data_IF_159991225229
#
_entry.id   IF_159991225229
#
_cell.length_a   1.000
_cell.length_b   1.000
_cell.length_c   1.000
_cell.angle_alpha   90.00
_cell.angle_beta   90.00
_cell.angle_gamma   90.00
#
_symmetry.space_group_name_H-M   'P 1'
#
loop_
_entity.id
_entity.type
_entity.pdbx_description
1 polymer ?
#
# COMPACT_ATOMS: atom_id res chain seq x y z
N UNK A 1 -21.16 -19.96 4.99
CA UNK A 1 -20.15 -19.66 3.50
C UNK A 1 -20.66 -20.59 2.44
N UNK A 2 -21.59 -20.24 1.54
CA UNK A 2 -21.82 -20.94 0.51
C UNK A 2 -20.72 -20.78 -0.60
N UNK A 3 -20.10 -22.48 -0.07
CA UNK A 3 -18.61 -22.58 -1.22
C UNK A 3 -18.84 -22.63 -2.48
N UNK A 4 -20.25 -22.95 -3.06
CA UNK A 4 -20.93 -23.44 -4.28
C UNK A 4 -20.37 -21.88 -5.25
N UNK A 5 -20.34 -20.75 -4.72
CA UNK A 5 -20.90 -19.76 -5.29
C UNK A 5 -19.13 -19.44 -5.22
N UNK A 6 -18.09 -20.20 -4.59
CA UNK A 6 -16.56 -19.65 -4.78
C UNK A 6 -16.24 -20.42 -5.29
N UNK A 7 -16.74 -21.79 -5.86
CA UNK A 7 -15.97 -22.85 -6.61
C UNK A 7 -15.45 -22.46 -7.80
N UNK A 8 -16.17 -21.59 -8.90
CA UNK A 8 -15.90 -21.01 -10.04
C UNK A 8 -14.36 -20.12 -10.04
N UNK A 9 -13.99 -19.76 -8.92
CA UNK A 9 -12.39 -19.18 -8.80
C UNK A 9 -11.35 -19.67 -8.11
N UNK A 10 -11.88 -20.67 -7.12
CA UNK A 10 -10.98 -21.90 -6.17
C UNK A 10 -10.07 -22.67 -7.51
N UNK A 11 -9.64 -22.27 -8.15
CA UNK A 11 -9.03 -22.83 -9.69
C UNK A 11 -8.39 -22.09 -10.58
N UNK A 12 -7.17 -22.50 -11.70
CA UNK A 12 -7.12 -21.87 -12.32
C UNK A 12 -7.77 -21.37 -13.30
N UNK A 13 -7.64 -19.88 -13.63
CA UNK A 13 -8.91 -19.27 -14.39
C UNK A 13 -8.55 -19.17 -16.07
N UNK A 14 -8.75 -19.89 -16.97
CA UNK A 14 -8.11 -19.32 -18.50
C UNK A 14 -7.91 -18.29 -19.19
N UNK A 15 -6.84 -18.04 -19.94
CA UNK A 15 -6.88 -16.71 -20.22
C UNK A 15 -8.10 -15.91 -21.19
N UNK A 16 -8.74 -16.99 -21.84
CA UNK A 16 -9.98 -16.85 -22.64
C UNK A 16 -11.27 -16.25 -20.94
N UNK A 17 -11.35 -16.69 -20.29
CA UNK A 17 -12.12 -16.18 -19.00
C UNK A 17 -11.27 -15.05 -18.56
N UNK A 18 -10.38 -15.10 -18.38
CA UNK A 18 -9.69 -13.33 -18.28
C UNK A 18 -10.19 -12.74 -19.33
N UNK A 19 -10.14 -12.71 -20.70
CA UNK A 19 -10.82 -12.21 -21.76
C UNK A 19 -12.07 -11.64 -22.05
N UNK A 20 -12.94 -12.93 -21.18
CA UNK A 20 -14.44 -12.74 -21.64
C UNK A 20 -15.29 -11.49 -20.98
N UNK A 21 -14.59 -11.20 -19.43
CA UNK A 21 -15.43 -10.14 -18.18
C UNK A 21 -14.90 -8.88 -18.60
N UNK A 22 -15.82 -8.17 -17.88
CA UNK A 22 -15.24 -6.68 -17.10
C UNK A 22 -14.06 -6.92 -16.50
N UNK A 23 -12.80 -6.28 -16.74
CA UNK A 23 -11.90 -6.35 -15.90
C UNK A 23 -11.93 -5.68 -14.32
N UNK A 24 -12.89 -4.63 -14.08
CA UNK A 24 -13.56 -4.35 -13.46
C UNK A 24 -14.11 -5.16 -12.11
N UNK A 25 -15.25 -5.45 -13.07
CA UNK A 25 -16.36 -6.43 -12.14
C UNK A 25 -15.51 -7.44 -12.11
N UNK A 26 -15.04 -8.59 -12.57
CA UNK A 26 -13.98 -9.52 -12.18
C UNK A 26 -13.28 -9.15 -10.99
N UNK A 27 -12.04 -8.13 -10.75
CA UNK A 27 -11.48 -7.75 -9.70
C UNK A 27 -12.69 -7.35 -8.61
N UNK A 28 -13.44 -6.96 -8.44
CA UNK A 28 -14.33 -6.82 -7.52
C UNK A 28 -14.76 -8.32 -6.88
N UNK A 29 -15.49 -9.18 -7.96
CA UNK A 29 -15.81 -10.71 -7.58
C UNK A 29 -14.75 -11.53 -7.19
N UNK A 30 -13.65 -11.14 -7.46
CA UNK A 30 -12.47 -12.05 -7.11
C UNK A 30 -11.96 -11.56 -5.16
N UNK A 31 -12.15 -9.74 -5.11
CA UNK A 31 -11.79 -9.30 -4.35
C UNK A 31 -12.93 -9.75 -3.25
N UNK A 32 -14.15 -9.99 -3.35
CA UNK A 32 -15.30 -10.04 -2.86
C UNK A 32 -15.11 -11.91 -2.17
N UNK A 33 -14.89 -12.81 -2.88
CA UNK A 33 -14.49 -14.32 -2.55
C UNK A 33 -13.29 -13.86 -2.18
N UNK A 34 -11.92 -13.36 -1.94
CA UNK A 34 -11.20 -13.27 -0.97
C UNK A 34 -11.67 -12.95 0.46
N UNK A 35 -12.15 -12.01 0.59
CA UNK A 35 -13.47 -11.48 1.93
C UNK A 35 -13.79 -12.44 2.56
N UNK A 36 -14.24 -13.83 2.03
CA UNK A 36 -14.57 -15.18 2.43
C UNK A 36 -13.63 -16.11 2.46
N UNK A 37 -12.66 -15.67 1.56
CA UNK A 37 -12.20 -17.14 1.32
C UNK A 37 -10.37 -16.76 1.40
N UNK A 38 -9.57 -16.13 2.95
CA UNK A 38 -8.67 -15.11 2.77
C UNK A 38 -7.62 -16.89 2.29
N UNK A 39 -7.58 -17.85 2.73
CA UNK A 39 -6.42 -18.53 2.86
C UNK A 39 -6.64 -19.22 1.58
N UNK A 40 -7.56 -19.09 0.64
CA UNK A 40 -6.97 -20.05 -0.56
C UNK A 40 -6.37 -19.12 -1.61
N UNK A 41 -4.81 -19.78 -1.95
CA UNK A 41 -3.92 -19.64 -3.09
C UNK A 41 -4.60 -19.80 -4.27
N UNK A 42 -5.09 -19.93 -4.16
CA UNK A 42 -6.05 -19.64 -6.05
C UNK A 42 -6.38 -18.15 -6.45
N UNK A 43 -7.63 -17.87 -5.30
CA UNK A 43 -7.85 -16.47 -5.09
C UNK A 43 -7.12 -15.34 -5.57
N UNK A 44 -5.92 -15.45 -4.92
CA UNK A 44 -4.75 -14.19 -4.80
C UNK A 44 -4.19 -14.20 -6.07
N UNK A 45 -3.93 -15.85 -6.91
CA UNK A 45 -3.02 -15.89 -7.76
C UNK A 45 -3.93 -15.48 -9.41
N UNK A 46 -4.94 -16.37 -9.14
CA UNK A 46 -6.23 -15.16 -10.01
C UNK A 46 -6.07 -13.80 -9.89
N UNK A 47 -6.51 -13.31 -8.87
CA UNK A 47 -6.59 -11.69 -9.00
C UNK A 47 -4.95 -11.26 -9.44
N UNK A 48 -3.70 -11.95 -9.08
CA UNK A 48 -2.74 -11.27 -9.51
C UNK A 48 -2.43 -11.20 -11.15
N UNK A 49 -2.85 -12.29 -11.73
CA UNK A 49 -3.32 -12.48 -13.14
C UNK A 49 -3.75 -11.33 -13.72
N UNK A 50 -5.11 -11.09 -13.11
CA UNK A 50 -5.97 -10.17 -13.38
C UNK A 50 -5.25 -8.92 -13.39
N UNK A 51 -4.58 -8.17 -12.34
CA UNK A 51 -3.97 -7.00 -11.95
C UNK A 51 -2.70 -7.15 -12.87
N UNK A 52 -2.02 -8.34 -13.49
CA UNK A 52 -0.87 -8.06 -14.47
C UNK A 52 -1.49 -7.96 -15.65
N UNK A 53 -3.10 -8.63 -16.22
CA UNK A 53 -3.32 -7.82 -17.34
C UNK A 53 -3.75 -6.61 -17.57
N UNK A 54 -4.57 -6.03 -16.32
CA UNK A 54 -5.15 -4.57 -15.63
C UNK A 54 -3.69 -4.04 -16.36
N UNK A 55 -2.74 -4.07 -16.48
CA UNK A 55 -1.23 -3.12 -16.10
C UNK A 55 -0.70 -2.70 -14.52
N UNK A 56 -1.52 -3.30 -13.60
CA UNK A 56 -0.73 -3.05 -12.29
C UNK A 56 0.22 -4.04 -11.71
N UNK A 57 0.83 -3.73 -12.80
CA UNK A 57 2.33 -5.22 -12.31
C UNK A 57 2.63 -5.37 -10.87
N UNK A 58 3.03 -4.51 -10.08
CA UNK A 58 2.97 -4.00 -8.61
C UNK A 58 2.24 -4.88 -7.63
N UNK A 59 1.24 -4.61 -7.84
CA UNK A 59 -0.29 -5.20 -7.19
C UNK A 59 -0.02 -6.27 -7.63
N UNK A 60 0.45 -7.15 -9.05
CA UNK A 60 0.06 -8.49 -9.17
C UNK A 60 0.64 -9.37 -8.48
N UNK A 61 2.48 -8.23 -8.24
CA UNK A 61 3.34 -9.24 -7.66
C UNK A 61 3.35 -9.20 -5.98
N UNK A 62 2.51 -8.56 -5.49
CA UNK A 62 2.00 -8.60 -3.95
C UNK A 62 0.93 -10.08 -3.87
N UNK A 63 0.37 -9.91 -4.69
CA UNK A 63 -1.29 -11.16 -4.55
C UNK A 63 -0.37 -12.58 -5.42
N UNK A 64 0.38 -12.18 -6.07
CA UNK A 64 1.14 -13.34 -6.27
C UNK A 64 2.50 -13.93 -5.16
N UNK A 65 2.60 -13.11 -4.57
CA UNK A 65 3.52 -13.17 -3.56
C UNK A 65 2.91 -14.13 -2.39
N UNK A 66 1.29 -13.37 -2.09
CA UNK A 66 0.64 -13.85 -1.08
C UNK A 66 -0.02 -15.29 -1.28
N UNK A 67 0.08 -15.17 -2.53
CA UNK A 67 -1.01 -17.48 -3.34
C UNK A 67 0.26 -18.03 -2.72
N UNK A 68 1.63 -17.76 -3.05
CA UNK A 68 3.02 -18.20 -2.83
C UNK A 68 3.04 -18.67 -1.38
N UNK A 69 3.34 -17.87 -0.33
CA UNK A 69 3.17 -17.78 1.08
C UNK A 69 2.29 -19.03 1.33
N UNK A 70 1.17 -18.42 0.88
CA UNK A 70 -0.26 -19.45 1.63
C UNK A 70 0.09 -21.18 1.14
N UNK A 71 0.48 -21.07 -0.05
CA UNK A 71 0.44 -22.21 -0.50
C UNK A 71 2.14 -23.03 -0.38
N UNK A 72 2.92 -22.50 0.36
CA UNK A 72 4.14 -22.75 0.60
C UNK A 72 4.05 -23.25 2.36
N UNK A 73 3.30 -22.02 3.36
CA UNK A 73 3.08 -22.45 4.53
C UNK A 73 2.34 -23.85 5.03
N UNK A 74 1.07 -23.49 3.92
CA UNK A 74 -0.21 -24.69 4.21
C UNK A 74 -0.45 -24.59 5.60
N UNK A 75 -0.88 -23.80 5.99
CA UNK A 75 -1.45 -23.52 7.34
C UNK A 75 -2.83 -24.70 7.50
N UNK A 76 -3.15 -25.00 8.37
CA UNK A 76 -4.12 -25.71 8.69
C UNK A 76 -5.75 -25.38 7.86
N UNK A 77 -5.35 -23.89 7.99
CA UNK A 77 -6.32 -23.36 7.52
C UNK A 77 -6.57 -23.31 5.86
N UNK A 78 -5.09 -23.23 5.19
CA UNK A 78 -5.09 -23.22 4.37
C UNK A 78 -4.97 -25.04 3.47
N UNK A 79 -4.45 -25.80 4.34
CA UNK A 79 -5.27 -27.31 3.78
C UNK A 79 -6.55 -27.53 3.87
N UNK A 80 -7.05 -26.77 5.07
CA UNK A 80 -8.88 -26.88 5.13
C UNK A 80 -9.55 -26.61 3.75
N UNK A 81 -9.51 -25.42 3.45
CA UNK A 81 -9.81 -24.79 2.23
C UNK A 81 -9.36 -25.55 1.14
N UNK A 82 -8.40 -25.91 0.60
CA UNK A 82 -7.56 -26.72 -0.66
C UNK A 82 -8.81 -28.23 -0.29
N UNK A 83 -8.63 -29.03 0.40
CA UNK A 83 -9.91 -29.75 0.49
C UNK A 83 -11.29 -29.46 0.22
N UNK A 84 -11.91 -29.01 0.65
CA UNK A 84 -13.18 -28.23 0.39
C UNK A 84 -13.17 -28.36 -0.84
N UNK A 85 -12.22 -27.73 -1.50
CA UNK A 85 -12.30 -27.26 -3.06
C UNK A 85 -11.91 -28.64 -4.12
N UNK A 86 -10.95 -29.39 -3.92
CA UNK A 86 -10.41 -30.45 -4.46
C UNK A 86 -10.02 -32.25 -4.85
N UNK A 87 -11.01 -32.08 -3.17
CA UNK A 87 -11.30 -33.36 -3.02
C UNK A 87 -10.04 -34.70 -2.33
N UNK A 88 -10.03 -35.69 -2.19
CA UNK A 88 -9.32 -36.25 -1.24
C UNK A 88 -8.56 -37.00 -1.46
N UNK A 89 -7.71 -36.63 -2.97
CA UNK A 89 -7.04 -37.60 -3.61
C UNK A 89 -5.86 -37.20 -3.14
N UNK A 90 -4.62 -36.99 -2.34
CA UNK A 90 -3.17 -36.53 -2.02
C UNK A 90 -2.22 -36.53 -3.27
N UNK A 91 -2.49 -37.48 -4.45
CA UNK A 91 -1.27 -37.52 -5.36
C UNK A 91 -1.80 -36.17 -6.16
N UNK A 92 -3.12 -35.95 -6.18
CA UNK A 92 -3.68 -35.24 -7.41
C UNK A 92 -3.43 -33.27 -6.42
N UNK A 93 -3.73 -33.97 -5.24
CA UNK A 93 -3.18 -32.00 -4.33
C UNK A 93 -2.15 -31.79 -4.63
N UNK A 94 -1.30 -32.80 -4.36
CA UNK A 94 0.32 -32.60 -4.34
C UNK A 94 0.85 -31.90 -5.50
N UNK A 95 0.33 -32.38 -6.60
CA UNK A 95 0.75 -31.87 -8.63
C UNK A 95 0.18 -30.39 -8.47
N UNK A 96 -1.71 -30.50 -8.04
CA UNK A 96 -2.10 -28.96 -8.41
C UNK A 96 -1.19 -28.52 -7.59
N UNK A 97 -0.95 -28.38 -6.35
CA UNK A 97 -0.41 -27.57 -5.40
C UNK A 97 1.53 -27.37 -6.03
N UNK A 98 1.93 -28.05 -6.40
CA UNK A 98 2.98 -27.94 -7.00
C UNK A 98 3.60 -27.18 -8.40
N UNK A 99 2.57 -27.07 -8.73
CA UNK A 99 1.91 -26.31 -10.56
C UNK A 99 1.41 -24.85 -10.05
N UNK A 100 0.66 -24.46 -8.93
CA UNK A 100 0.04 -23.80 -8.09
C UNK A 100 1.25 -22.87 -8.09
N UNK A 101 2.22 -23.41 -6.84
CA UNK A 101 3.32 -22.38 -6.49
C UNK A 101 4.56 -22.33 -8.20
N UNK A 102 4.69 -22.73 -8.87
CA UNK A 102 5.63 -22.85 -9.78
C UNK A 102 4.58 -21.73 -10.89
N UNK A 103 3.73 -21.51 -11.08
CA UNK A 103 2.42 -20.44 -11.66
C UNK A 103 3.09 -19.49 -11.16
N UNK A 104 2.71 -19.16 -9.22
CA UNK A 104 2.74 -17.74 -8.50
C UNK A 104 4.52 -17.30 -8.50
N UNK A 105 5.40 -18.19 -8.61
CA UNK A 105 6.78 -17.52 -8.93
C UNK A 105 6.66 -16.95 -10.39
N UNK A 106 5.84 -17.46 -11.31
CA UNK A 106 6.55 -17.33 -12.84
C UNK A 106 5.24 -16.00 -12.93
N UNK A 107 3.83 -16.04 -12.29
CA UNK A 107 2.90 -15.06 -12.07
C UNK A 107 4.14 -13.57 -11.80
N UNK A 108 4.76 -13.84 -10.32
CA UNK A 108 5.65 -12.72 -9.75
C UNK A 108 6.85 -12.48 -10.79
N UNK A 109 7.67 -13.51 -11.23
CA UNK A 109 8.61 -12.87 -12.20
C UNK A 109 7.77 -11.67 -13.41
N UNK A 110 6.91 -12.09 -14.02
CA UNK A 110 6.24 -11.39 -15.26
C UNK A 110 6.08 -9.86 -14.35
N UNK A 111 5.36 -10.15 -13.36
CA UNK A 111 5.11 -8.58 -12.74
C UNK A 111 6.50 -7.67 -12.09
N UNK A 112 7.27 -8.53 -12.02
CA UNK A 112 8.42 -7.96 -11.66
C UNK A 112 9.34 -7.29 -12.83
N UNK A 113 9.49 -8.29 -13.92
CA UNK A 113 10.10 -7.44 -15.25
C UNK A 113 9.01 -6.27 -15.68
N UNK A 114 7.76 -6.97 -15.78
CA UNK A 114 7.23 -5.50 -16.06
C UNK A 114 6.66 -4.73 -15.96
N UNK A 115 7.50 -4.21 -14.42
CA UNK A 115 7.40 -3.29 -13.22
C UNK A 115 8.42 -2.43 -13.71
N UNK A 116 8.50 -1.52 -13.88
CA UNK A 116 10.21 -0.53 -14.75
C UNK A 116 10.67 -0.28 -13.86
N UNK A 117 11.13 -0.86 -12.38
CA UNK A 117 11.73 0.22 -11.38
C UNK A 117 12.94 -0.76 -11.09
N UNK A 118 13.76 0.10 -11.86
CA UNK A 118 15.47 -0.52 -11.42
C UNK A 118 16.46 -1.81 -11.60
N UNK A 119 17.59 -1.98 -11.23
CA UNK A 119 17.79 -3.20 -11.16
C UNK A 119 17.43 -4.58 -10.18
N UNK A 120 16.27 -3.86 -9.38
CA UNK A 120 16.53 -5.23 -8.20
C UNK A 120 15.26 -5.42 -8.77
N UNK A 121 13.98 -5.42 -9.46
CA UNK A 121 13.15 -6.11 -9.88
C UNK A 121 13.46 -7.74 -11.02
N UNK A 122 14.42 -6.89 -11.68
CA UNK A 122 15.12 -8.12 -12.75
C UNK A 122 15.68 -9.06 -11.37
N UNK A 123 16.23 -8.74 -10.54
CA UNK A 123 16.75 -9.65 -9.64
C UNK A 123 15.66 -10.50 -9.17
N UNK A 124 15.06 -10.00 -8.68
CA UNK A 124 14.11 -10.90 -7.92
C UNK A 124 13.04 -11.80 -9.15
N UNK A 125 13.10 -11.16 -10.31
CA UNK A 125 12.30 -12.07 -11.37
C UNK A 125 13.10 -13.60 -11.85
N UNK A 126 14.32 -13.23 -11.42
CA UNK A 126 15.38 -13.93 -11.83
C UNK A 126 15.08 -15.33 -10.89
N UNK A 127 15.47 -14.44 -9.99
CA UNK A 127 15.42 -15.70 -8.58
C UNK A 127 13.92 -16.52 -8.71
N UNK A 128 12.90 -15.65 -8.65
CA UNK A 128 11.68 -16.27 -9.08
C UNK A 128 11.52 -17.59 -10.13
N UNK A 129 12.23 -17.23 -11.40
CA UNK A 129 12.04 -17.86 -12.13
C UNK A 129 13.27 -19.43 -11.93
N UNK A 130 13.89 -19.34 -11.57
CA UNK A 130 15.37 -20.40 -11.12
C UNK A 130 14.30 -21.02 -9.79
N UNK A 131 13.58 -20.67 -8.59
CA UNK A 131 12.58 -21.40 -8.13
C UNK A 131 11.71 -21.80 -8.61
N UNK A 132 11.17 -21.48 -9.63
CA UNK A 132 9.41 -21.57 -10.24
C UNK A 132 10.22 -23.17 -11.65
N UNK A 133 11.70 -23.03 -11.61
CA UNK A 133 11.79 -23.99 -12.89
C UNK A 133 12.36 -25.33 -12.09
N UNK A 134 13.09 -25.04 -10.87
CA UNK A 134 13.19 -26.29 -9.77
C UNK A 134 12.20 -26.96 -9.58
N UNK A 135 11.19 -25.97 -8.82
CA UNK A 135 10.13 -27.17 -8.77
C UNK A 135 9.34 -27.82 -9.43
N UNK A 136 9.31 -27.23 -11.00
CA UNK A 136 8.95 -27.98 -12.16
C UNK A 136 9.78 -28.68 -12.66
N UNK A 137 10.66 -29.49 -12.11
CA UNK A 137 11.76 -30.29 -12.63
C UNK A 137 11.31 -31.11 -13.63
N UNK A 138 10.17 -31.93 -13.25
CA UNK A 138 9.59 -32.97 -14.07
C UNK A 138 8.40 -32.17 -14.95
N UNK A 139 8.50 -31.25 -15.11
CA UNK A 139 7.92 -30.75 -16.11
C UNK A 139 7.92 -29.72 -17.21
N UNK A 140 8.77 -30.70 -18.23
CA UNK A 140 9.24 -29.88 -19.20
C UNK A 140 9.04 -28.92 -20.42
N UNK A 141 7.20 -28.71 -19.94
CA UNK A 141 6.55 -27.99 -20.83
C UNK A 141 6.45 -26.17 -20.29
N UNK A 142 6.38 -26.46 -18.73
CA UNK A 142 6.62 -25.00 -17.97
C UNK A 142 8.03 -24.72 -17.50
N UNK A 143 9.25 -25.53 -17.45
CA UNK A 143 10.37 -25.38 -17.84
C UNK A 143 10.95 -24.56 -19.38
N UNK A 144 10.63 -25.25 -19.97
CA UNK A 144 10.69 -24.41 -21.28
C UNK A 144 9.94 -22.93 -21.49
N UNK A 145 8.88 -22.85 -20.92
CA UNK A 145 7.57 -21.63 -21.19
C UNK A 145 8.58 -20.57 -19.55
N UNK A 146 9.37 -21.42 -18.57
CA UNK A 146 9.96 -20.15 -17.46
C UNK A 146 11.26 -19.99 -18.46
N UNK A 147 12.14 -20.86 -19.00
CA UNK A 147 13.01 -20.34 -19.44
C UNK A 147 12.94 -19.42 -20.56
N UNK A 148 12.13 -19.45 -21.47
CA UNK A 148 11.50 -18.57 -22.07
C UNK A 148 11.52 -17.19 -21.81
N UNK A 149 10.69 -16.74 -20.55
CA UNK A 149 10.76 -15.86 -20.22
C UNK A 149 12.05 -15.32 -19.32
N UNK A 150 12.96 -15.86 -18.86
CA UNK A 150 14.03 -16.07 -18.16
C UNK A 150 15.14 -15.39 -19.12
N UNK A 151 15.30 -15.59 -20.53
CA UNK A 151 16.23 -15.37 -21.57
C UNK A 151 15.40 -13.70 -21.87
N UNK A 152 14.33 -13.49 -22.12
CA UNK A 152 13.20 -12.37 -21.94
C UNK A 152 13.69 -11.29 -20.87
N UNK A 153 13.79 -11.79 -19.20
CA UNK A 153 13.89 -10.70 -18.71
C UNK A 153 15.60 -10.44 -18.44
N UNK A 154 16.65 -11.25 -18.79
CA UNK A 154 17.80 -11.22 -18.81
C UNK A 154 18.56 -10.21 -20.05
N UNK A 155 17.61 -10.12 -21.15
CA UNK A 155 17.77 -9.64 -22.20
C UNK A 155 17.13 -7.43 -21.34
N UNK A 156 15.90 -7.72 -21.31
CA UNK A 156 15.59 -6.20 -20.52
C UNK A 156 16.06 -5.70 -19.55
N UNK A 157 16.86 -6.76 -18.35
CA UNK A 157 17.83 -6.39 -17.56
C UNK A 157 19.11 -5.69 -17.67
N UNK A 158 19.82 -6.39 -18.86
CA UNK A 158 20.93 -5.84 -20.09
C UNK A 158 20.73 -4.72 -20.15
N UNK A 159 20.03 -4.42 -21.07
CA UNK A 159 19.45 -3.21 -21.69
C UNK A 159 19.24 -1.82 -20.52
N UNK A 160 18.16 -2.11 -19.40
CA UNK A 160 18.59 -1.29 -18.40
C UNK A 160 19.62 -0.82 -17.40
N UNK A 161 20.65 -1.96 -17.18
CA UNK A 161 21.71 -1.81 -16.99
C UNK A 161 22.77 -1.03 -17.64
N UNK A 162 22.76 -0.90 -19.28
CA UNK A 162 23.18 -0.44 -19.97
C UNK A 162 22.83 1.38 -19.93
N UNK A 163 21.56 1.69 -19.72
CA UNK A 163 21.51 3.03 -19.59
C UNK A 163 21.37 3.50 -18.21
N UNK A 164 21.46 2.43 -17.40
CA UNK A 164 21.88 3.01 -15.68
C UNK A 164 23.56 3.54 -15.97
N UNK A 165 24.06 2.60 -16.85
CA UNK A 165 25.74 3.10 -16.47
C UNK A 165 25.85 4.04 -17.43
N UNK A 166 25.14 4.77 -18.12
CA UNK A 166 25.14 5.93 -19.88
C UNK A 166 24.64 7.04 -18.50
N UNK A 167 23.73 6.82 -17.88
CA UNK A 167 23.22 8.01 -17.17
C UNK A 167 23.86 8.16 -15.92
N UNK A 168 24.25 9.28 -15.85
CA UNK A 168 24.85 10.27 -14.50
C UNK A 168 23.62 10.53 -13.27
N UNK A 169 24.32 9.92 -11.89
CA UNK A 169 23.31 10.58 -11.11
C UNK A 169 22.51 12.21 -11.25
N UNK A 170 21.16 12.33 -10.72
CA UNK A 170 20.37 13.13 -10.70
C UNK A 170 19.76 13.73 -11.90
N UNK A 171 20.26 12.93 -12.99
CA UNK A 171 19.83 13.20 -14.35
C UNK A 171 18.71 13.03 -14.37
N UNK A 172 17.75 12.93 -15.21
CA UNK A 172 16.27 12.75 -15.52
C UNK A 172 16.12 11.38 -15.95
N UNK A 173 17.17 10.57 -16.76
CA UNK A 173 16.92 9.50 -17.23
C UNK A 173 16.92 8.43 -16.01
N UNK A 174 18.07 8.86 -14.71
CA UNK A 174 18.74 7.72 -14.23
C UNK A 174 17.16 7.77 -12.86
N UNK A 175 16.51 8.86 -12.86
CA UNK A 175 15.59 9.12 -11.92
C UNK A 175 14.54 8.35 -12.47
N UNK A 176 14.02 8.86 -13.81
CA UNK A 176 12.86 8.06 -14.24
C UNK A 176 13.21 6.29 -14.60
N UNK A 177 14.30 5.67 -14.90
CA UNK A 177 14.55 4.44 -14.41
C UNK A 177 14.11 3.96 -13.33
N UNK A 178 14.62 4.87 -12.04
CA UNK A 178 14.82 4.04 -10.72
C UNK A 178 13.69 4.37 -10.08
N UNK A 179 12.80 5.22 -10.70
CA UNK A 179 11.56 6.04 -9.42
C UNK A 179 10.57 5.51 -10.42
N UNK A 180 10.63 5.35 -12.12
CA UNK A 180 9.10 5.60 -12.57
C UNK A 180 8.81 4.24 -12.51
N UNK A 181 7.34 4.48 -12.27
CA UNK A 181 6.59 3.36 -12.84
C UNK A 181 5.32 3.59 -14.03
N UNK A 182 4.85 2.53 -14.54
CA UNK A 182 3.89 2.81 -15.21
C UNK A 182 2.63 2.01 -14.89
N UNK A 183 1.60 2.64 -15.31
CA UNK A 183 0.64 2.00 -14.56
C UNK A 183 -0.37 2.95 -15.42
N UNK A 184 -2.23 2.27 -15.93
CA UNK A 184 -3.14 2.76 -16.23
C UNK A 184 -3.61 3.93 -15.16
N UNK A 185 -4.06 5.25 -16.13
CA UNK A 185 -4.78 6.45 -15.55
C UNK A 185 -5.64 6.05 -14.46
N UNK A 186 -5.40 6.62 -13.25
CA UNK A 186 -5.83 6.65 -12.23
C UNK A 186 -6.77 7.78 -12.08
N UNK A 187 -8.46 8.17 -12.49
CA UNK A 187 -9.17 9.20 -12.36
C UNK A 187 -8.79 10.12 -11.02
N UNK A 188 -8.41 11.34 -11.61
CA UNK A 188 -8.23 12.14 -9.74
C UNK A 188 -7.17 11.29 -8.63
N UNK A 189 -6.24 10.88 -9.17
CA UNK A 189 -5.11 9.53 -8.41
C UNK A 189 -5.55 8.35 -7.69
N UNK A 190 -6.91 7.85 -7.88
CA UNK A 190 -7.58 7.04 -7.32
C UNK A 190 -8.01 5.76 -8.20
N UNK A 191 -7.50 4.65 -7.63
CA UNK A 191 -7.81 3.54 -8.01
C UNK A 191 -9.47 3.08 -8.55
N UNK A 192 -9.65 2.53 -9.77
CA UNK A 192 -10.75 2.38 -10.61
C UNK A 192 -11.64 1.53 -9.36
N UNK A 193 -11.37 0.72 -8.35
CA UNK A 193 -12.10 0.50 -6.99
C UNK A 193 -12.00 0.91 -6.32
N UNK A 194 -11.59 1.92 -6.12
CA UNK A 194 -11.66 3.25 -4.50
C UNK A 194 -12.99 3.31 -4.56
N UNK A 195 -14.00 2.57 -3.80
CA UNK A 195 -15.14 2.65 -3.65
C UNK A 195 -15.66 3.71 -2.15
N UNK A 196 -14.43 4.40 -1.68
CA UNK A 196 -14.89 4.95 -0.58
C UNK A 196 -15.24 6.47 -0.68
N UNK A 197 -16.66 7.09 -0.19
CA UNK A 197 -17.20 7.52 0.09
C UNK A 197 -16.69 9.38 0.77
N UNK A 198 -15.81 8.90 1.62
CA UNK A 198 -15.13 10.74 2.37
C UNK A 198 -14.56 11.08 0.43
N UNK A 199 -13.52 10.70 0.46
CA UNK A 199 -12.46 10.60 -1.22
C UNK A 199 -12.81 10.71 -2.44
N UNK A 200 -15.13 10.00 -2.30
CA UNK A 200 -15.23 9.83 -3.68
C UNK A 200 -15.64 11.28 -4.15
N UNK A 201 -16.36 12.15 -2.77
CA UNK A 201 -16.52 13.57 -3.25
C UNK A 201 -16.48 14.12 -3.54
N UNK A 202 -14.80 14.42 -3.16
CA UNK A 202 -13.89 15.64 -3.94
C UNK A 202 -13.29 15.17 -5.38
N UNK A 203 -13.76 13.67 -5.82
CA UNK A 203 -13.19 13.90 -7.57
C UNK A 203 -14.80 14.14 -8.43
N UNK A 204 -16.03 14.27 -7.64
CA UNK A 204 -16.96 14.42 -8.25
C UNK A 204 -17.41 16.33 -8.36
N UNK A 205 -15.90 16.75 -7.97
CA UNK A 205 -15.71 18.25 -7.81
C UNK A 205 -15.81 18.78 -9.26
N UNK A 206 -16.14 18.80 -10.02
CA UNK A 206 -16.70 19.77 -11.41
C UNK A 206 -17.43 20.47 -11.92
N UNK A 207 -18.12 20.83 -10.32
CA UNK A 207 -18.90 21.98 -10.45
C UNK A 207 -19.05 22.70 -9.37
N UNK A 208 -19.06 24.12 -9.47
CA UNK A 208 -19.36 25.12 -8.41
C UNK A 208 -20.16 24.91 -6.93
N UNK A 209 -21.02 24.34 -7.16
CA UNK A 209 -22.07 23.95 -5.42
C UNK A 209 -20.94 23.12 -5.05
N UNK A 210 -20.27 21.82 -5.14
CA UNK A 210 -19.45 20.83 -4.50
C UNK A 210 -17.59 21.65 -3.68
N UNK A 211 -17.53 22.48 -5.03
CA UNK A 211 -16.83 23.49 -3.96
C UNK A 211 -17.65 24.44 -2.90
N UNK A 212 -18.18 24.79 -2.99
CA UNK A 212 -19.10 25.71 -1.89
C UNK A 212 -19.18 24.75 -0.71
N UNK A 213 -19.88 23.28 -1.20
CA UNK A 213 -19.82 22.43 0.00
C UNK A 213 -18.69 22.36 0.83
N UNK A 214 -17.63 22.18 0.07
CA UNK A 214 -16.28 22.06 0.45
C UNK A 214 -16.08 23.29 1.54
N UNK A 215 -16.00 24.29 1.19
CA UNK A 215 -15.51 25.51 1.97
C UNK A 215 -16.51 25.76 2.99
N UNK A 216 -17.82 25.46 3.38
CA UNK A 216 -19.02 25.39 4.37
C UNK A 216 -18.62 23.96 5.00
N UNK A 217 -18.07 23.19 4.91
CA UNK A 217 -17.62 22.10 5.94
C UNK A 217 -16.33 22.52 6.21
N UNK A 218 -14.91 22.88 5.56
CA UNK A 218 -13.87 23.53 6.37
C UNK A 218 -13.79 24.32 7.06
N UNK A 219 -15.15 25.79 6.58
CA UNK A 219 -15.45 26.41 7.71
C UNK A 219 -16.12 26.44 9.08
N UNK A 220 -17.02 25.06 9.08
CA UNK A 220 -17.43 24.54 10.22
C UNK A 220 -16.71 23.96 11.10
N UNK A 221 -15.31 23.23 10.56
CA UNK A 221 -13.92 22.68 11.33
C UNK A 221 -13.37 23.55 12.32
N UNK A 222 -13.32 25.08 11.35
CA UNK A 222 -12.46 25.88 11.81
C UNK A 222 -13.29 26.72 13.13
N UNK A 223 -15.40 26.96 12.76
CA UNK A 223 -15.96 27.33 13.66
C UNK A 223 -15.58 26.12 14.90
N UNK A 224 -15.43 25.26 15.17
CA UNK A 224 -15.63 24.58 16.21
C UNK A 224 -14.09 24.36 17.18
N UNK A 225 -12.61 24.36 16.32
CA UNK A 225 -11.79 25.08 16.90
C UNK A 225 -11.63 26.54 17.10
N UNK A 226 -12.30 27.31 16.95
CA UNK A 226 -12.75 28.34 17.39
C UNK A 226 -12.07 29.61 16.89
N UNK A 227 -11.54 28.75 15.63
CA UNK A 227 -10.88 29.58 14.59
C UNK A 227 -11.78 31.16 14.08
N UNK A 228 -12.34 31.78 14.29
CA UNK A 228 -12.99 32.62 13.75
C UNK A 228 -12.15 33.66 12.96
N UNK A 229 -11.14 34.41 13.10
CA UNK A 229 -10.39 34.97 12.43
C UNK A 229 -9.67 34.85 11.12
N UNK A 230 -10.33 33.58 10.64
CA UNK A 230 -9.48 32.63 9.44
C UNK A 230 -10.59 32.04 9.28
N UNK A 231 -10.61 32.20 7.43
CA UNK A 231 -11.48 30.87 6.48
C UNK A 231 -11.12 30.35 5.79
N UNK A 232 -11.50 29.06 5.33
CA UNK A 232 -10.89 28.59 4.19
C UNK A 232 -11.48 28.70 3.08
N UNK A 233 -10.99 29.25 2.04
CA UNK A 233 -11.29 29.33 0.71
C UNK A 233 -11.06 28.13 -0.41
N UNK A 234 -12.15 27.45 -1.38
CA UNK A 234 -11.53 26.99 -2.51
C UNK A 234 -11.51 27.85 -3.67
N UNK A 235 -10.94 27.40 -4.78
CA UNK A 235 -10.92 27.84 -5.99
C UNK A 235 -10.25 27.14 -7.24
N UNK A 236 -10.49 26.63 -8.56
CA UNK A 236 -9.72 26.16 -9.42
C UNK A 236 -8.88 26.80 -9.59
N UNK A 237 -7.80 26.03 -10.08
CA UNK A 237 -6.65 26.29 -10.73
C UNK A 237 -6.82 27.11 -11.84
N UNK A 238 -6.49 28.29 -12.60
CA UNK A 238 -6.64 29.13 -13.59
C UNK A 238 -5.65 28.49 -14.65
N UNK A 239 -4.32 27.71 -13.90
CA UNK A 239 -3.75 27.10 -14.86
C UNK A 239 -3.40 25.42 -14.99
N UNK A 240 -4.41 24.48 -13.99
CA UNK A 240 -4.51 23.57 -14.02
C UNK A 240 -5.75 23.15 -14.53
N UNK A 241 -5.94 22.71 -15.72
CA UNK A 241 -7.51 22.30 -15.62
C UNK A 241 -8.06 21.31 -14.23
N UNK A 242 -9.12 21.59 -13.66
CA UNK A 242 -9.28 20.67 -12.32
C UNK A 242 -8.63 20.85 -11.54
N UNK A 243 -7.34 21.41 -11.15
CA UNK A 243 -6.74 21.95 -9.95
C UNK A 243 -7.37 22.48 -8.76
N UNK A 244 -7.68 22.30 -7.94
CA UNK A 244 -8.06 22.57 -6.65
C UNK A 244 -7.38 23.46 -6.09
N UNK A 245 -7.15 24.67 -5.73
CA UNK A 245 -6.28 26.04 -4.52
C UNK A 245 -7.02 25.60 -3.59
N UNK A 246 -6.80 25.65 -2.36
CA UNK A 246 -7.18 26.01 -1.12
C UNK A 246 -6.26 26.57 -0.36
N UNK A 247 -7.05 27.92 0.29
CA UNK A 247 -6.34 28.89 1.39
C UNK A 247 -6.77 29.09 2.46
N UNK A 248 -6.35 29.96 3.71
CA UNK A 248 -6.37 30.36 4.39
C UNK A 248 -6.50 31.66 4.57
N UNK A 249 -7.91 32.54 4.84
CA UNK A 249 -7.73 33.70 4.56
C UNK A 249 -8.28 34.41 6.20
N UNK A 250 -6.98 36.22 6.14
CA UNK A 250 -7.54 36.30 7.63
C UNK A 250 -9.05 37.32 7.14
N UNK A 251 -9.94 37.16 7.95
CA UNK A 251 -11.70 37.63 8.00
C UNK A 251 -11.62 39.15 8.05
N UNK A 252 -10.24 39.32 8.96
CA UNK A 252 -10.17 40.46 9.72
C UNK A 252 -8.83 40.80 9.95
N UNK A 253 -8.59 42.51 10.42
CA UNK A 253 -6.96 42.60 11.21
C UNK A 253 -6.65 41.77 11.90
N UNK A 254 -5.02 40.75 12.05
CA UNK A 254 -4.67 40.09 13.06
C UNK A 254 -3.38 40.90 13.43
N UNK A 255 -3.37 40.94 15.14
CA UNK A 255 -2.42 42.04 15.67
C UNK A 255 -1.29 40.81 15.69
N UNK A 256 0.13 41.80 15.97
CA UNK A 256 1.66 40.63 16.10
C UNK A 256 1.24 39.79 17.09
N UNK A 257 1.51 38.45 17.22
CA UNK A 257 1.58 37.59 18.05
C UNK A 257 0.46 36.96 18.66
N UNK A 258 -0.65 37.12 17.71
CA UNK A 258 -2.14 36.85 17.95
C UNK A 258 -2.21 35.35 17.47
N UNK A 259 -2.45 34.37 18.23
CA UNK A 259 -2.89 32.84 17.92
C UNK A 259 -4.43 33.28 17.04
N UNK A 260 -4.24 32.56 15.70
CA UNK A 260 -5.69 32.19 15.03
C UNK A 260 -5.78 30.75 14.89
N UNK A 261 -5.33 30.01 15.33
CA UNK A 261 -5.67 28.53 15.15
C UNK A 261 -4.81 28.03 15.76
N UNK A 262 -4.98 27.19 16.59
CA UNK A 262 -4.40 25.92 17.87
C UNK A 262 -4.69 24.75 17.36
N UNK A 263 -3.97 23.97 16.55
CA UNK A 263 -4.19 22.29 15.79
C UNK A 263 -3.25 21.70 16.90
N UNK A 264 -4.33 20.25 16.74
CA UNK A 264 -3.18 19.14 17.62
C UNK A 264 -2.81 18.29 16.51
N UNK A 265 -1.62 17.46 15.83
CA UNK A 265 -1.33 17.31 14.71
C UNK A 265 -1.79 15.38 14.97
N UNK A 266 -2.98 15.11 13.88
CA UNK A 266 -3.04 13.82 14.03
C UNK A 266 -2.21 12.79 14.15
N UNK A 267 -1.20 12.72 13.33
CA UNK A 267 -0.05 11.85 13.59
C UNK A 267 1.46 12.81 13.88
N UNK A 268 2.21 11.97 15.00
CA UNK A 268 3.40 12.39 15.18
C UNK A 268 4.15 11.26 15.41
N UNK A 269 5.62 11.37 14.85
CA UNK A 269 6.81 10.10 14.91
C UNK A 269 7.59 10.69 15.58
N UNK A 270 8.78 10.27 16.09
CA UNK A 270 9.80 10.36 16.56
C UNK A 270 10.50 9.29 15.69
N UNK A 271 11.41 10.03 15.15
CA UNK A 271 12.81 9.31 14.67
C UNK A 271 14.10 9.06 15.63
N UNK A 272 14.26 9.44 16.95
CA UNK A 272 15.14 9.84 17.72
C UNK A 272 15.18 8.57 18.61
N UNK A 273 16.66 7.52 18.53
CA UNK A 273 16.27 6.06 19.40
C UNK A 273 16.74 6.59 20.58
N UNK A 274 17.67 7.53 20.63
CA UNK A 274 18.13 7.89 22.52
C UNK A 274 17.46 9.17 23.27
N UNK A 275 16.33 9.62 22.68
CA UNK A 275 15.82 10.96 23.58
C UNK A 275 14.86 10.88 24.68
N UNK A 276 14.35 10.70 25.13
CA UNK A 276 13.50 11.05 26.21
C UNK A 276 11.92 11.45 25.80
N UNK A 277 11.74 11.84 24.15
CA UNK A 277 10.84 12.61 23.55
C UNK A 277 9.92 11.80 23.76
N UNK A 278 8.29 11.92 24.02
CA UNK A 278 7.18 11.34 23.73
C UNK A 278 6.80 10.86 22.37
N UNK A 279 6.26 9.26 22.39
CA UNK A 279 6.14 8.98 21.49
C UNK A 279 5.00 8.58 20.95
N UNK A 280 4.04 9.79 21.63
CA UNK A 280 2.61 10.28 21.09
C UNK A 280 2.65 11.58 20.50
N UNK A 281 3.38 12.50 21.05
CA UNK A 281 3.62 14.05 21.00
C UNK A 281 4.73 14.78 20.46
N UNK A 282 5.96 13.91 20.67
CA UNK A 282 7.32 14.28 20.04
C UNK A 282 7.96 15.41 20.94
N UNK A 283 7.03 15.39 22.21
CA UNK A 283 7.79 16.64 22.93
C UNK A 283 9.00 15.89 23.92
N UNK A 284 9.69 16.44 23.98
CA UNK A 284 10.69 15.96 25.16
C UNK A 284 9.89 15.81 26.61
N UNK A 285 10.06 14.79 27.28
CA UNK A 285 9.73 14.32 28.65
C UNK A 285 10.58 14.41 29.95
N UNK A 286 10.22 16.05 30.51
CA UNK A 286 10.74 16.03 31.65
C UNK A 286 10.54 14.99 32.75
N UNK A 287 9.51 14.46 33.08
CA UNK A 287 9.12 13.45 33.95
C UNK A 287 8.67 12.33 32.82
N UNK A 288 9.39 11.05 32.02
CA UNK A 288 9.07 10.42 31.50
C UNK A 288 8.26 9.11 31.99
N UNK A 289 6.79 9.31 31.41
CA UNK A 289 6.17 7.67 31.87
C UNK A 289 6.50 6.33 31.08
N UNK A 290 6.73 5.71 31.51
CA UNK A 290 6.70 4.40 30.38
C UNK A 290 5.98 3.71 30.75
N UNK A 291 5.48 3.12 29.56
CA UNK A 291 4.52 2.02 29.42
C UNK A 291 4.94 0.74 30.03
N UNK A 292 3.97 0.38 31.28
CA UNK A 292 4.05 -0.65 32.08
C UNK A 292 3.98 -2.20 31.41
N UNK A 293 3.55 -2.12 29.76
CA UNK A 293 3.24 -3.61 29.25
C UNK A 293 4.58 -4.06 28.54
N UNK A 294 5.40 -2.95 27.87
CA UNK A 294 6.39 -3.23 26.83
C UNK A 294 7.94 -2.63 27.06
N UNK A 295 7.59 -1.70 28.41
CA UNK A 295 8.88 -1.01 29.16
C UNK A 295 9.44 0.04 28.33
N UNK A 296 9.43 -0.15 27.03
CA UNK A 296 9.99 0.42 25.98
C UNK A 296 9.95 2.22 25.65
N UNK A 297 9.00 1.77 25.29
CA UNK A 297 8.05 3.18 25.14
C UNK A 297 8.29 4.17 26.17
N UNK A 298 8.18 5.73 26.01
CA UNK A 298 7.70 6.80 27.00
C UNK A 298 7.16 7.94 26.45
N UNK A 299 6.38 8.52 27.59
CA UNK A 299 5.16 9.59 27.40
C UNK A 299 5.33 10.89 28.57
N UNK A 300 5.51 11.89 27.88
CA UNK A 300 5.32 13.14 28.45
C UNK A 300 4.01 13.45 29.84
N UNK A 301 3.11 12.02 29.22
CA UNK A 301 2.22 12.32 30.76
C UNK A 301 1.33 10.96 30.77
N UNK A 302 0.10 11.25 31.61
CA UNK A 302 -0.86 9.89 31.51
C UNK A 302 -1.91 9.99 30.40
N UNK A 303 -1.94 11.44 30.13
CA UNK A 303 -3.01 11.24 28.72
C UNK A 303 -2.42 11.07 27.56
N UNK A 304 -0.97 11.49 27.03
CA UNK A 304 -0.32 10.87 26.29
C UNK A 304 0.28 9.12 25.80
N UNK A 305 0.16 8.89 27.01
CA UNK A 305 0.02 7.13 27.26
C UNK A 305 -1.75 6.59 26.79
N UNK A 306 -2.49 7.32 27.25
CA UNK A 306 -3.67 6.42 27.69
C UNK A 306 -4.14 6.77 26.03
N UNK A 307 -3.88 8.44 25.46
CA UNK A 307 -4.44 8.05 23.93
C UNK A 307 -3.60 7.44 23.18
N UNK A 308 -2.25 7.46 23.32
CA UNK A 308 -1.48 5.95 22.52
C UNK A 308 -2.27 4.73 22.79
N UNK A 309 -2.32 4.44 23.99
CA UNK A 309 -2.45 3.32 24.04
C UNK A 309 -3.93 2.92 23.77
N UNK A 310 -5.12 3.82 23.30
CA UNK A 310 -6.30 3.96 22.95
C UNK A 310 -6.34 4.07 20.69
N UNK A 311 -4.93 4.45 20.91
CA UNK A 311 -4.84 4.25 18.89
C UNK A 311 -4.34 3.95 18.51
N UNK A 312 -2.91 3.34 18.51
CA UNK A 312 -2.46 2.57 18.34
C UNK A 312 -1.13 1.54 18.80
N UNK A 313 -0.66 2.22 20.38
CA UNK A 313 0.10 1.32 20.99
C UNK A 313 -0.02 0.11 21.15
N UNK A 314 -1.49 -0.22 21.58
CA UNK A 314 -1.37 -1.62 21.79
C UNK A 314 -1.01 -2.72 20.67
N UNK A 315 -1.08 -2.04 19.65
CA UNK A 315 -0.81 -3.34 18.44
C UNK A 315 0.88 -3.38 18.16
N UNK A 316 1.36 -1.62 18.80
CA UNK A 316 2.91 -1.82 18.68
C UNK A 316 3.95 -2.38 20.02
N UNK A 317 3.00 -2.57 20.51
CA UNK A 317 3.26 -2.75 22.37
C UNK A 317 4.65 -4.29 22.40
N UNK A 318 5.85 -4.00 22.54
CA UNK A 318 6.73 -5.50 22.65
C UNK A 318 6.74 -5.30 21.01
N UNK A 319 6.57 -4.91 20.06
CA UNK A 319 7.37 -5.31 18.83
C UNK A 319 8.19 -4.30 18.30
N UNK A 320 9.33 -3.63 19.27
CA UNK A 320 9.82 -2.72 19.38
C UNK A 320 11.10 -3.33 17.87
N UNK A 321 11.37 -4.68 17.94
CA UNK A 321 12.72 -5.33 17.10
C UNK A 321 11.89 -5.43 15.86
N UNK A 322 11.21 -5.22 15.05
CA UNK A 322 10.42 -5.10 13.90
C UNK A 322 10.32 -3.49 13.56
N UNK A 323 9.96 -2.35 14.57
CA UNK A 323 10.25 -1.21 13.87
C UNK A 323 11.57 -0.43 14.30
N UNK A 324 12.28 -0.61 14.94
CA UNK A 324 13.56 -0.71 14.49
C UNK A 324 14.18 -0.04 13.93
N UNK A 325 14.41 -0.98 13.31
CA UNK A 325 14.98 -1.55 11.60
C UNK A 325 14.70 0.05 10.64
N UNK A 326 13.07 0.28 10.68
CA UNK A 326 12.47 1.19 9.92
C UNK A 326 12.93 2.79 10.82
N UNK A 327 13.51 2.96 11.98
CA UNK A 327 13.88 3.86 12.47
C UNK A 327 14.91 4.24 12.26
N UNK A 328 16.04 3.21 11.98
CA UNK A 328 17.61 3.52 12.22
C UNK A 328 17.78 3.77 10.31
N UNK A 329 16.50 3.20 9.24
CA UNK A 329 16.16 3.73 8.12
C UNK A 329 16.24 4.82 8.00
N UNK A 330 15.42 6.06 8.69
CA UNK A 330 14.61 7.46 8.59
C UNK A 330 15.78 7.90 9.01
N UNK A 331 16.47 7.87 10.39
CA UNK A 331 17.79 8.36 10.64
C UNK A 331 19.00 8.29 10.02
N UNK A 332 19.20 7.83 8.73
CA UNK A 332 20.16 7.83 7.47
C UNK A 332 19.29 8.58 6.54
N UNK A 333 18.28 9.02 6.77
CA UNK A 333 17.28 9.89 5.69
C UNK A 333 18.06 11.44 5.88
N UNK A 334 18.26 12.22 4.81
CA UNK A 334 18.21 13.46 5.00
C UNK A 334 17.38 14.35 4.77
N UNK A 335 16.31 13.97 4.20
CA UNK A 335 15.33 14.81 4.38
C UNK A 335 13.91 14.99 4.57
N UNK A 336 12.76 15.56 4.37
CA UNK A 336 11.70 15.31 5.37
C UNK A 336 11.35 14.14 4.85
N UNK A 337 10.65 13.88 3.45
CA UNK A 337 10.17 12.50 3.40
C UNK A 337 10.66 11.28 3.83
N UNK A 338 11.67 11.10 4.59
CA UNK A 338 12.45 10.19 4.95
C UNK A 338 11.75 9.43 6.24
N UNK A 339 10.79 10.53 6.70
CA UNK A 339 10.05 10.19 7.95
C UNK A 339 8.65 9.31 8.00
N UNK A 340 8.18 9.30 6.83
CA UNK A 340 6.94 8.71 6.29
C UNK A 340 7.60 7.14 6.48
N UNK A 341 7.77 6.32 6.30
CA UNK A 341 8.09 4.99 7.02
C UNK A 341 7.17 4.82 8.01
N UNK A 342 7.66 5.90 9.29
CA UNK A 342 6.89 5.74 10.50
C UNK A 342 5.93 6.04 10.36
N UNK A 343 5.45 7.03 10.01
CA UNK A 343 3.59 7.86 9.84
C UNK A 343 3.01 6.30 8.92
N UNK A 344 3.64 5.52 8.32
CA UNK A 344 3.01 4.10 7.82
C UNK A 344 3.06 3.48 9.00
N UNK A 345 4.24 3.15 9.71
CA UNK A 345 3.33 2.11 10.88
C UNK A 345 2.48 2.77 11.93
N UNK A 346 2.48 3.85 12.19
CA UNK A 346 1.68 4.44 13.00
C UNK A 346 0.08 4.41 12.53
N UNK A 347 -0.06 4.81 11.47
CA UNK A 347 -1.58 4.83 10.63
C UNK A 347 -2.00 3.07 10.57
N UNK A 348 -0.85 2.28 10.80
CA UNK A 348 -1.58 1.19 10.18
C UNK A 348 -1.81 0.44 10.91
N UNK A 349 -1.15 0.89 12.30
CA UNK A 349 -1.43 0.74 13.69
C UNK A 349 -2.59 1.20 14.38
N UNK A 350 -2.75 2.21 13.90
CA UNK A 350 -4.25 2.81 14.35
C UNK A 350 -5.34 2.04 13.83
N UNK A 351 -5.55 2.07 12.05
CA UNK A 351 -6.28 1.49 11.54
C UNK A 351 -6.35 -0.03 11.88
N UNK A 352 -5.93 -1.06 12.25
CA UNK A 352 -6.24 -2.02 12.63
C UNK A 352 -6.93 -2.03 14.21
N UNK A 353 -5.97 -0.99 14.99
CA UNK A 353 -6.25 -1.19 16.56
C UNK A 353 -7.58 -0.58 16.81
N UNK A 354 -8.40 0.35 15.92
CA UNK A 354 -9.35 0.71 16.18
C UNK A 354 -10.77 0.27 15.23
N UNK A 355 -10.44 -0.88 14.45
CA UNK A 355 -11.22 -1.45 13.34
C UNK A 355 -11.66 -0.44 11.98
N UNK A 356 -11.13 0.57 11.70
CA UNK A 356 -10.64 1.93 11.11
C UNK A 356 -10.53 1.51 9.98
N UNK A 357 -10.96 1.60 8.71
CA UNK A 357 -10.15 1.56 7.61
C UNK A 357 -9.31 2.83 7.18
N UNK A 358 -8.24 2.36 6.62
CA UNK A 358 -6.83 3.06 6.82
C UNK A 358 -6.94 4.01 6.11
N UNK A 359 -7.94 4.54 4.95
CA UNK A 359 -8.21 5.69 4.45
C UNK A 359 -9.22 6.62 5.11
N UNK A 360 -9.92 5.89 5.60
CA UNK A 360 -11.35 6.36 6.52
C UNK A 360 -10.88 7.06 7.75
N UNK A 361 -9.80 6.92 7.72
CA UNK A 361 -9.02 7.66 9.37
C UNK A 361 -9.02 9.43 9.43
N UNK A 362 -9.55 9.70 10.54
CA UNK A 362 -10.00 11.12 10.47
C UNK A 362 -8.87 12.50 9.87
N UNK A 363 -7.58 11.78 9.66
CA UNK A 363 -6.49 12.46 9.18
C UNK A 363 -6.16 12.10 7.97
N UNK A 364 -6.70 11.05 6.99
CA UNK A 364 -6.56 10.07 6.20
C UNK A 364 -7.72 10.56 5.10
N UNK A 365 -8.69 10.76 5.56
CA UNK A 365 -9.79 10.91 4.89
C UNK A 365 -10.64 12.23 3.73
N UNK A 366 -9.65 12.57 4.18
CA UNK A 366 -9.58 14.26 3.73
C UNK A 366 -8.44 14.54 2.83
N UNK A 367 -7.52 13.62 2.46
CA UNK A 367 -6.40 14.22 1.97
C UNK A 367 -6.26 13.47 0.08
N UNK A 368 -6.30 14.04 -0.51
CA UNK A 368 -5.68 13.85 -1.93
C UNK A 368 -4.53 13.29 -2.04
N UNK A 369 -4.47 11.86 -2.59
CA UNK A 369 -2.90 11.23 -3.00
C UNK A 369 -2.61 12.01 -4.46
N UNK A 370 -1.64 12.35 -4.33
CA UNK A 370 -0.60 12.53 -5.54
C UNK A 370 -0.94 11.77 -6.13
N UNK A 371 -1.13 12.62 -7.49
CA UNK A 371 -1.21 12.28 -9.24
C UNK A 371 -0.64 13.05 -10.44
N UNK A 372 -0.54 11.95 -11.40
CA UNK A 372 0.77 12.58 -12.37
C UNK A 372 -0.57 13.36 -13.14
N UNK A 373 -0.25 14.45 -13.90
CA UNK A 373 -1.10 14.98 -14.77
C UNK A 373 -2.22 13.78 -15.83
N UNK A 374 -3.01 14.58 -16.45
CA UNK A 374 -3.70 14.03 -16.88
C UNK A 374 -3.89 13.52 -18.53
N UNK A 375 -3.82 12.32 -18.32
CA UNK A 375 -3.16 11.41 -19.80
C UNK A 375 -1.87 11.02 -20.09
N UNK A 376 -1.23 11.55 -18.33
CA UNK A 376 -0.07 10.72 -17.86
C UNK A 376 -0.03 9.55 -17.71
N UNK A 377 0.71 8.29 -17.43
CA UNK A 377 0.47 6.62 -16.63
C UNK A 377 1.87 6.78 -16.48
N UNK A 378 2.57 7.36 -16.15
CA UNK A 378 4.00 7.38 -15.08
C UNK A 378 3.98 8.09 -13.61
N UNK A 379 3.68 7.18 -12.83
CA UNK A 379 3.72 7.18 -11.34
C UNK A 379 5.45 7.46 -10.93
N UNK A 380 5.08 8.22 -9.83
CA UNK A 380 6.80 8.13 -8.96
C UNK A 380 6.68 7.46 -7.93
N UNK A 381 6.80 6.56 -7.88
CA UNK A 381 6.62 5.54 -6.94
C UNK A 381 8.57 5.12 -6.14
N UNK A 382 8.76 4.90 -5.23
CA UNK A 382 10.39 5.33 -4.71
C UNK A 382 10.19 2.94 -4.78
N UNK A 383 12.15 3.11 -5.35
CA UNK A 383 12.33 1.81 -5.43
C UNK A 383 12.16 1.05 -4.55
N UNK A 384 12.15 1.33 -3.05
CA UNK A 384 12.18 0.75 -2.04
C UNK A 384 10.68 0.40 -1.28
N UNK A 385 9.41 1.18 -2.18
CA UNK A 385 7.65 0.70 -1.73
C UNK A 385 7.83 -0.61 -1.48
N UNK A 386 8.21 -1.51 -2.26
CA UNK A 386 7.37 -2.86 -1.80
C UNK A 386 8.26 -3.29 -0.65
N UNK A 387 9.57 -3.06 -0.42
CA UNK A 387 10.17 -3.47 0.83
C UNK A 387 9.38 -2.76 2.10
N UNK A 388 9.10 -1.81 2.43
CA UNK A 388 8.77 -0.59 3.55
C UNK A 388 7.25 -1.25 3.59
N UNK A 389 6.38 -1.64 2.43
CA UNK A 389 4.90 -2.30 2.63
C UNK A 389 5.12 -3.61 3.09
N UNK A 390 6.72 -4.40 2.85
CA UNK A 390 6.19 -5.89 3.78
C UNK A 390 6.49 -5.37 5.31
N UNK A 391 7.72 -4.76 5.57
CA UNK A 391 8.40 -4.03 6.69
C UNK A 391 6.79 -3.66 7.60
N UNK A 392 5.99 -2.95 7.32
CA UNK A 392 5.04 -2.07 8.09
C UNK A 392 3.80 -2.86 8.28
N UNK A 393 3.75 -4.42 7.26
CA UNK A 393 3.05 -4.70 8.23
C UNK A 393 3.35 -6.24 9.24
N UNK A 394 4.86 -6.24 8.97
CA UNK A 394 5.21 -7.24 9.71
C UNK A 394 5.26 -6.57 11.26
N UNK A 395 5.51 -5.15 11.08
CA UNK A 395 5.73 -4.65 12.17
C UNK A 395 4.24 -4.25 13.06
N UNK A 396 2.91 -4.27 12.39
CA UNK A 396 1.82 -4.60 12.44
C UNK A 396 1.33 -5.72 12.74
N UNK A 397 1.85 -6.99 12.53
CA UNK A 397 1.30 -8.53 12.69
C UNK A 397 0.07 -8.86 11.82
N UNK A 398 0.14 -7.88 10.59
CA UNK A 398 -0.81 -8.30 9.09
C UNK A 398 -0.59 -9.95 9.26
N UNK A 399 -1.97 -10.75 9.68
CA UNK A 399 -2.32 -12.05 9.04
C UNK A 399 -3.61 -12.03 7.92
N UNK A 400 -3.03 -13.01 7.08
CA UNK A 400 -4.60 -13.00 5.71
C UNK A 400 -5.22 -12.70 5.89
N UNK A 401 -6.54 -12.79 7.16
CA UNK A 401 -7.42 -12.36 7.31
C UNK A 401 -7.38 -10.99 6.86
N UNK A 402 -6.31 -10.33 7.38
CA UNK A 402 -6.77 -8.83 7.29
C UNK A 402 -5.68 -8.30 6.03
N UNK A 403 -5.22 -8.73 5.21
CA UNK A 403 -4.45 -8.76 4.00
C UNK A 403 -5.19 -7.66 3.18
N UNK A 404 -6.75 -7.92 2.76
CA UNK A 404 -7.32 -7.09 2.30
C UNK A 404 -7.81 -5.75 3.07
N UNK A 405 -7.77 -5.16 4.18
CA UNK A 405 -8.00 -4.07 4.90
C UNK A 405 -6.45 -3.37 4.64
N UNK A 406 -5.38 -4.10 4.46
CA UNK A 406 -4.02 -3.14 4.41
C UNK A 406 -3.52 -3.84 3.11
N UNK A 407 -4.13 -3.59 2.01
CA UNK A 407 -3.70 -3.96 0.73
C UNK A 407 -2.97 -3.23 0.15
N UNK A 408 -2.09 -4.02 -1.01
CA UNK A 408 -1.07 -2.72 -1.52
C UNK A 408 -1.74 -1.60 -2.26
N UNK A 409 -2.59 -1.42 -2.56
CA UNK A 409 -3.08 -0.21 -3.72
C UNK A 409 -3.44 0.81 -2.34
N UNK A 410 -3.89 0.42 -1.09
CA UNK A 410 -4.12 0.93 0.25
C UNK A 410 -2.92 1.64 0.42
N UNK A 411 -1.93 1.01 0.74
CA UNK A 411 -0.37 1.57 1.58
C UNK A 411 0.07 2.69 0.11
N UNK A 412 -0.03 2.12 -0.92
CA UNK A 412 0.05 3.35 -2.04
C UNK A 412 -0.44 4.27 -2.19
N UNK A 413 -1.86 3.96 -2.12
CA UNK A 413 -2.48 5.83 -1.63
C UNK A 413 -2.43 6.50 -0.72
N UNK A 414 -1.80 6.01 0.50
CA UNK A 414 -1.89 6.51 1.69
C UNK A 414 -0.39 7.06 1.56
N UNK A 415 0.65 6.38 1.03
CA UNK A 415 2.11 7.26 0.57
C UNK A 415 2.19 8.41 -0.29
N UNK A 416 1.21 7.82 -1.05
CA UNK A 416 1.35 9.42 -2.21
C UNK A 416 0.39 10.44 -1.37
N UNK A 417 -0.40 10.37 -0.84
CA UNK A 417 -0.98 11.73 0.44
C UNK A 417 0.01 11.69 1.25
N UNK A 418 0.79 11.02 1.56
CA UNK A 418 2.08 11.75 2.43
C UNK A 418 3.22 12.29 2.00
N UNK A 419 3.77 12.07 0.41
CA UNK A 419 4.62 12.83 -0.57
C UNK A 419 4.11 14.11 -0.24
#
# INVERSE_FOLDING_TARGET
MDLDKLKPFGRFISDEELDTLDSYQFFDALTVSLRSCHHNPFLWYNRARLLLKMGYNDHAAVDAKRATDLALCLSPKTASVLCSFYAPDEATVVREMTILIAETYYTYAQARAATPLGGECFLFALEALQKAKRITESYPDFRAKAGQLETHVKKQYANVLQLIRNAKPGEFVYEAIVKNIDRPDMRGGRYPWDKWDARGRAAQTDDLESLQALEKEYNNFLANLGASKIKMKFQYSETQPRGIQAGLFATQPLRANETVLHEKPVIQVNNRLLLSACQHCSTVCKSPRTCPRCRTEVYCSDRCLKDADTTYHRVLCGRDKHVRPLVEWVQKGTTGPAIIPLQMVKLFAWAKQTKTPLLELPGIRRLHPWSPEKGDTIYYIPPFMRRLYDDVLKAIDVSPEEWLDFDYWIFDTVYRMLL
#
